data_IF_432538165692
#
_entry.id   IF_432538165692
#
_cell.length_a   1.000
_cell.length_b   1.000
_cell.length_c   1.000
_cell.angle_alpha   90.00
_cell.angle_beta   90.00
_cell.angle_gamma   90.00
#
_symmetry.space_group_name_H-M   'P 1'
#
loop_
_entity.id
_entity.type
_entity.pdbx_description
1 polymer ?
#
# COMPACT_ATOMS: atom_id res chain seq x y z
N UNK A 1 -28.40 22.92 29.82
CA UNK A 1 -27.75 23.13 30.71
C UNK A 1 -26.06 22.56 30.36
N UNK A 2 -25.44 22.70 28.63
CA UNK A 2 -24.32 22.43 28.36
C UNK A 2 -23.17 23.31 27.88
N UNK A 3 -23.61 24.71 28.21
CA UNK A 3 -22.86 25.67 27.44
C UNK A 3 -21.94 25.76 28.22
N UNK A 4 -22.31 25.99 29.66
CA UNK A 4 -21.09 26.17 31.04
C UNK A 4 -19.86 24.91 30.86
N UNK A 5 -20.41 23.57 30.88
CA UNK A 5 -18.94 22.63 29.82
C UNK A 5 -18.63 22.68 28.81
N UNK A 6 -19.20 23.33 27.72
CA UNK A 6 -18.59 23.24 26.02
C UNK A 6 -17.37 24.56 26.33
N UNK A 7 -17.77 25.68 26.87
CA UNK A 7 -16.34 26.50 27.19
C UNK A 7 -15.72 26.28 28.07
N UNK A 8 -15.75 25.78 29.09
CA UNK A 8 -14.72 25.05 30.04
C UNK A 8 -13.81 24.43 29.11
N UNK A 9 -14.67 22.96 28.42
CA UNK A 9 -13.82 22.34 27.82
C UNK A 9 -12.90 22.81 26.43
N UNK A 10 -13.75 23.92 25.61
CA UNK A 10 -12.48 25.01 24.99
C UNK A 10 -11.58 25.81 25.08
N UNK A 11 -11.68 25.89 26.55
CA UNK A 11 -10.69 26.84 27.15
C UNK A 11 -9.51 25.80 28.00
N UNK A 12 -10.05 24.66 28.46
CA UNK A 12 -8.69 23.96 28.70
C UNK A 12 -8.51 23.56 27.32
N UNK A 13 -8.69 22.87 26.15
CA UNK A 13 -8.48 22.85 24.79
C UNK A 13 -7.10 24.22 24.57
N UNK A 14 -7.72 25.42 24.76
CA UNK A 14 -6.95 26.61 24.34
C UNK A 14 -5.36 26.45 25.35
N UNK A 15 -6.15 26.70 25.95
CA UNK A 15 -4.80 26.33 27.48
C UNK A 15 -3.82 25.31 26.87
N UNK A 16 -4.34 24.10 26.98
CA UNK A 16 -3.00 22.99 26.43
C UNK A 16 -2.54 22.82 24.72
N UNK A 17 -3.26 23.95 23.98
CA UNK A 17 -2.67 24.09 22.55
C UNK A 17 -1.66 25.03 22.82
N UNK A 18 -1.59 26.40 23.77
CA UNK A 18 -0.53 27.14 24.01
C UNK A 18 0.63 26.62 24.59
N UNK A 19 0.63 25.72 25.46
CA UNK A 19 1.95 24.57 25.82
C UNK A 19 2.10 23.81 24.53
N UNK A 20 3.57 24.52 24.24
CA UNK A 20 3.92 23.52 23.42
C UNK A 20 4.15 21.97 23.86
N UNK A 21 3.25 21.34 22.93
CA UNK A 21 3.27 19.96 23.25
C UNK A 21 4.92 19.33 23.04
N UNK A 22 5.54 19.94 23.50
CA UNK A 22 7.07 18.80 23.75
C UNK A 22 6.72 17.72 23.83
N UNK A 23 6.82 16.79 22.94
CA UNK A 23 6.32 15.61 22.81
C UNK A 23 7.57 14.82 23.60
N UNK A 24 7.55 14.19 24.74
CA UNK A 24 8.56 13.71 25.28
C UNK A 24 9.59 12.53 24.35
N UNK A 25 10.90 12.50 24.52
CA UNK A 25 11.25 11.85 23.73
C UNK A 25 10.91 10.34 23.83
N UNK A 26 10.40 9.84 24.53
CA UNK A 26 9.77 8.25 24.49
C UNK A 26 9.05 8.29 23.48
N UNK A 27 7.95 9.15 23.38
CA UNK A 27 6.73 9.69 22.71
C UNK A 27 7.41 9.41 21.02
N UNK A 28 8.49 10.45 20.76
CA UNK A 28 9.01 10.36 19.33
C UNK A 28 9.56 8.82 19.15
N UNK A 29 10.44 8.51 19.92
CA UNK A 29 11.00 7.25 19.38
C UNK A 29 10.20 6.09 19.36
N UNK A 30 8.71 5.97 20.35
CA UNK A 30 7.05 4.93 19.48
C UNK A 30 7.40 5.36 18.36
N UNK A 31 6.93 6.58 17.45
CA UNK A 31 6.72 7.28 16.67
C UNK A 31 7.65 6.82 15.56
N UNK A 32 8.83 6.84 15.68
CA UNK A 32 9.61 6.82 14.99
C UNK A 32 10.39 5.11 14.97
N UNK A 33 9.71 4.28 15.30
CA UNK A 33 10.17 3.22 15.75
C UNK A 33 9.11 2.21 14.59
N UNK A 34 7.74 3.01 15.31
CA UNK A 34 6.71 2.38 14.43
C UNK A 34 6.61 3.04 12.51
N UNK A 35 7.42 3.86 12.51
CA UNK A 35 7.15 4.19 10.89
C UNK A 35 8.58 3.35 10.42
N UNK A 36 9.73 2.98 11.52
CA UNK A 36 10.37 2.08 10.60
C UNK A 36 10.19 1.11 10.90
N UNK A 37 9.59 0.27 11.31
CA UNK A 37 8.74 -1.17 10.89
C UNK A 37 7.91 -1.42 9.72
N UNK A 38 6.78 -0.27 9.96
CA UNK A 38 6.43 0.50 8.38
C UNK A 38 7.23 0.40 7.31
N UNK A 39 7.87 1.34 7.49
CA UNK A 39 9.15 0.92 5.91
C UNK A 39 10.41 -0.17 6.04
N UNK A 40 10.37 -1.06 6.73
CA UNK A 40 10.57 -2.33 6.57
C UNK A 40 9.96 -3.67 5.87
N UNK A 41 8.58 -3.58 6.31
CA UNK A 41 7.67 -3.99 5.78
C UNK A 41 7.21 -3.71 4.49
N UNK A 42 6.94 -2.50 3.92
CA UNK A 42 7.07 -1.86 2.61
C UNK A 42 8.17 -2.39 1.80
N UNK A 43 9.30 -2.15 2.64
CA UNK A 43 10.73 -3.03 2.04
C UNK A 43 10.55 -4.29 1.76
N UNK A 44 9.84 -5.14 2.21
CA UNK A 44 9.63 -6.61 2.26
C UNK A 44 8.76 -7.42 1.29
N UNK A 45 7.81 -6.29 1.27
CA UNK A 45 6.81 -6.43 0.04
C UNK A 45 7.05 -6.12 -1.10
N UNK A 46 7.98 -5.09 -1.30
CA UNK A 46 8.53 -4.85 -2.37
C UNK A 46 9.36 -5.83 -2.88
N UNK A 47 10.22 -6.22 -2.24
CA UNK A 47 11.39 -7.03 -2.64
C UNK A 47 10.86 -8.50 -3.48
N UNK A 48 10.02 -9.28 -2.25
CA UNK A 48 9.05 -9.95 -2.59
C UNK A 48 8.33 -10.42 -3.85
N UNK A 49 7.64 -8.86 -4.10
CA UNK A 49 6.87 -8.68 -5.74
C UNK A 49 8.01 -9.01 -6.96
N UNK A 50 9.22 -8.86 -6.35
CA UNK A 50 9.97 -8.43 -7.63
C UNK A 50 10.33 -9.52 -7.77
N UNK A 51 10.71 -10.92 -6.89
CA UNK A 51 10.85 -11.75 -6.82
C UNK A 51 9.95 -12.81 -7.34
N UNK A 52 8.24 -12.56 -7.05
CA UNK A 52 7.47 -12.87 -7.73
C UNK A 52 6.80 -12.70 -9.16
N UNK A 53 7.42 -11.35 -9.21
CA UNK A 53 7.60 -10.70 -10.94
C UNK A 53 8.39 -11.49 -11.73
N UNK A 54 9.66 -11.51 -11.51
CA UNK A 54 10.67 -12.17 -12.08
C UNK A 54 10.60 -13.78 -12.48
N UNK A 55 9.66 -14.38 -11.74
CA UNK A 55 9.14 -15.78 -11.84
C UNK A 55 7.79 -16.13 -12.40
N UNK A 56 7.07 -14.98 -13.09
CA UNK A 56 6.00 -15.28 -13.72
C UNK A 56 6.30 -14.82 -15.36
N UNK A 57 5.94 -15.66 -16.40
CA UNK A 57 6.38 -15.86 -17.70
C UNK A 57 6.24 -14.83 -18.47
N UNK A 58 7.34 -14.03 -19.20
CA UNK A 58 7.55 -13.30 -19.95
C UNK A 58 6.23 -12.14 -20.06
N UNK A 59 5.02 -13.00 -21.17
CA UNK A 59 4.17 -12.59 -21.76
C UNK A 59 2.91 -11.68 -20.65
N UNK A 60 3.07 -12.58 -19.06
CA UNK A 60 2.23 -12.25 -18.17
C UNK A 60 3.05 -10.97 -17.37
N UNK A 61 4.07 -10.86 -17.36
CA UNK A 61 4.67 -10.11 -16.60
C UNK A 61 4.72 -8.73 -17.60
N UNK A 62 5.15 -8.40 -19.00
CA UNK A 62 4.93 -7.46 -19.60
C UNK A 62 3.05 -7.07 -19.36
N UNK A 63 2.39 -7.94 -19.42
CA UNK A 63 1.02 -6.85 -19.76
C UNK A 63 0.39 -6.28 -18.21
N UNK A 64 1.10 -7.20 -16.80
CA UNK A 64 0.96 -6.78 -15.73
C UNK A 64 2.10 -5.40 -15.81
N UNK A 65 3.01 -5.11 -16.04
CA UNK A 65 3.92 -4.06 -15.65
C UNK A 65 2.96 -3.04 -17.03
N UNK A 66 2.45 -3.46 -18.01
CA UNK A 66 2.39 -2.24 -18.76
C UNK A 66 0.57 -1.73 -18.21
N UNK A 67 0.13 -3.24 -17.65
CA UNK A 67 -1.30 -2.42 -16.54
C UNK A 67 -1.24 -1.49 -15.77
N UNK A 68 0.31 -1.63 -15.42
CA UNK A 68 0.57 -0.12 -14.01
C UNK A 68 1.73 0.57 -14.42
N UNK A 69 2.04 0.67 -15.69
CA UNK A 69 2.56 1.87 -16.34
C UNK A 69 1.53 3.05 -16.76
N UNK A 70 2.60 3.94 -17.87
CA UNK A 70 1.73 5.04 -18.59
C UNK A 70 0.99 4.41 -19.46
N UNK A 71 -0.01 5.35 -19.20
CA UNK A 71 -1.99 4.75 -20.49
C UNK A 71 -1.97 3.10 -20.31
N UNK A 72 -2.16 2.69 -18.85
CA UNK A 72 -2.68 1.01 -18.58
C UNK A 72 -3.81 0.91 -18.45
N UNK A 73 -4.76 1.64 -19.55
CA UNK A 73 -6.14 1.23 -19.21
C UNK A 73 -6.15 0.30 -19.70
N UNK A 74 -7.50 -0.64 -19.56
CA UNK A 74 -7.53 -2.32 -20.28
C UNK A 74 -7.91 -1.77 -20.85
N UNK A 75 -8.61 -1.36 -21.80
CA UNK A 75 -9.39 -0.62 -23.41
C UNK A 75 -8.12 -0.44 -24.13
N UNK A 76 -6.88 0.62 -23.80
CA UNK A 76 -5.78 0.68 -24.65
C UNK A 76 -5.34 -0.94 -24.77
N UNK A 77 -5.04 -1.78 -23.44
CA UNK A 77 -4.35 -3.10 -23.46
C UNK A 77 -5.12 -3.89 -24.20
N UNK A 78 -6.37 -3.38 -24.55
CA UNK A 78 -7.18 -4.84 -25.12
C UNK A 78 -7.18 -4.32 -26.69
N UNK A 79 -6.97 -3.54 -26.75
CA UNK A 79 -6.82 -2.64 -28.64
C UNK A 79 -5.20 -3.15 -29.00
N UNK A 80 -4.33 -3.14 -28.36
CA UNK A 80 -2.94 -3.21 -28.47
C UNK A 80 -2.57 -4.49 -28.85
N UNK A 81 -2.69 -5.16 -27.89
CA UNK A 81 -3.43 -6.82 -28.30
C UNK A 81 -4.28 -7.76 -28.93
N UNK A 82 -5.06 -6.99 -29.63
CA UNK A 82 -5.70 -7.43 -30.38
C UNK A 82 -6.88 -8.50 -29.79
N UNK A 83 -7.50 -8.35 -28.12
CA UNK A 83 -8.27 -9.15 -27.65
C UNK A 83 -9.76 -8.45 -27.23
N UNK A 84 -9.92 -8.72 -26.62
CA UNK A 84 -11.26 -8.95 -26.01
C UNK A 84 -11.14 -8.40 -24.84
N UNK A 85 -11.85 -6.98 -23.73
CA UNK A 85 -11.57 -6.77 -23.01
C UNK A 85 -11.90 -7.38 -21.74
N UNK A 86 -12.88 -8.28 -22.00
CA UNK A 86 -13.35 -8.88 -20.93
C UNK A 86 -12.14 -10.18 -20.62
N UNK A 87 -11.75 -10.59 -21.66
CA UNK A 87 -10.06 -11.70 -22.09
C UNK A 87 -9.26 -11.09 -21.30
N UNK A 88 -8.83 -9.68 -21.46
CA UNK A 88 -7.48 -8.76 -20.79
C UNK A 88 -8.20 -8.39 -19.31
N UNK A 89 -9.00 -8.38 -18.94
CA UNK A 89 -9.47 -8.48 -17.65
C UNK A 89 -9.16 -9.96 -16.86
N UNK A 90 -9.79 -11.15 -17.26
CA UNK A 90 -9.55 -12.27 -16.63
C UNK A 90 -7.95 -12.75 -16.54
N UNK A 91 -7.63 -12.46 -17.89
CA UNK A 91 -5.95 -12.84 -17.70
C UNK A 91 -4.99 -11.59 -16.82
N UNK A 92 -5.53 -10.19 -16.51
CA UNK A 92 -5.00 -9.57 -15.09
C UNK A 92 -5.18 -10.04 -13.88
N UNK A 93 -6.83 -10.61 -13.77
CA UNK A 93 -7.23 -11.40 -12.64
C UNK A 93 -5.90 -12.65 -12.04
N UNK A 94 -5.52 -13.12 -13.13
CA UNK A 94 -4.79 -14.79 -13.26
C UNK A 94 -3.67 -14.22 -12.56
N UNK A 95 -3.26 -13.31 -13.10
CA UNK A 95 -1.68 -12.89 -12.97
C UNK A 95 -1.28 -12.00 -11.36
N UNK A 96 -2.86 -11.00 -10.92
CA UNK A 96 -2.93 -10.42 -10.08
C UNK A 96 -2.75 -12.04 -8.94
N UNK A 97 -3.71 -12.88 -9.05
CA UNK A 97 -4.07 -14.24 -8.24
C UNK A 97 -2.52 -15.04 -8.30
N UNK A 98 -1.53 -15.38 -8.98
CA UNK A 98 -0.62 -15.48 -9.22
C UNK A 98 0.58 -14.99 -8.36
N UNK A 99 0.53 -13.73 -8.24
CA UNK A 99 1.18 -12.79 -7.58
C UNK A 99 1.47 -12.96 -5.91
N UNK A 100 -0.18 -12.64 -5.44
CA UNK A 100 -0.99 -12.99 -4.60
C UNK A 100 -0.31 -14.27 -3.88
N UNK A 101 -0.50 -15.34 -4.58
CA UNK A 101 0.15 -16.53 -3.77
C UNK A 101 1.10 -16.69 -4.01
N UNK A 102 2.10 -16.52 -4.93
CA UNK A 102 3.46 -16.41 -4.63
C UNK A 102 3.92 -15.79 -3.32
N UNK A 103 3.42 -14.24 -3.54
CA UNK A 103 3.75 -13.50 -2.08
C UNK A 103 3.78 -14.35 -0.82
N UNK A 104 2.37 -14.65 -0.73
CA UNK A 104 1.95 -15.40 0.64
C UNK A 104 2.81 -16.89 0.84
N UNK A 105 2.89 -17.79 -0.05
CA UNK A 105 3.66 -18.55 0.04
C UNK A 105 5.48 -17.92 0.28
N UNK A 106 5.67 -16.92 -0.02
CA UNK A 106 7.45 -16.48 0.39
C UNK A 106 7.10 -15.68 1.79
N UNK A 107 6.17 -15.48 2.11
CA UNK A 107 6.47 -14.82 3.52
C UNK A 107 5.76 -15.85 4.61
N UNK A 108 5.02 -17.05 4.04
CA UNK A 108 5.17 -17.83 5.01
C UNK A 108 6.65 -18.81 5.02
N UNK A 109 7.36 -18.57 4.47
CA UNK A 109 8.90 -18.80 4.11
C UNK A 109 9.84 -18.09 4.53
N UNK A 110 9.76 -16.96 5.46
CA UNK A 110 10.63 -16.09 5.64
C UNK A 110 9.97 -16.10 7.07
N UNK A 111 9.64 -16.92 7.78
CA UNK A 111 9.43 -17.24 9.45
C UNK A 111 10.04 -18.23 9.79
#
# INVERSE_FOLDING_TARGET
ACRIAYYEVLTARKRHKRDRLLFDDELLAIVAEDVSRAVDDIGLHKRLLDLCLAELPERQRKMILDRYGPDGAVQALAEELGRPVGSVRQSLFRIRRKLLDCIREKMEGDQ
#
